data_IF_421770220552
#
_entry.id   IF_421770220552
#
_cell.length_a   1.000
_cell.length_b   1.000
_cell.length_c   1.000
_cell.angle_alpha   90.00
_cell.angle_beta   90.00
_cell.angle_gamma   90.00
#
_symmetry.space_group_name_H-M   'P 1'
#
loop_
_entity.id
_entity.type
_entity.pdbx_description
1 polymer ?
#
# COMPACT_ATOMS: atom_id res chain seq x y z
N UNK A 1 12.65 -11.82 26.11
CA UNK A 1 13.69 -11.76 24.75
C UNK A 1 13.26 -11.76 23.73
N UNK A 2 12.95 -10.64 23.23
CA UNK A 2 13.28 -10.64 21.26
C UNK A 2 11.91 -10.36 20.86
N UNK A 3 11.25 -8.96 20.60
CA UNK A 3 10.54 -8.53 19.30
C UNK A 3 11.80 -7.85 18.35
N UNK A 4 12.14 -8.08 17.62
CA UNK A 4 12.82 -6.96 16.54
C UNK A 4 12.21 -6.12 16.01
N UNK A 5 11.20 -5.85 16.07
CA UNK A 5 10.22 -4.71 15.64
C UNK A 5 8.77 -4.38 16.34
N UNK A 6 8.40 -3.65 16.09
CA UNK A 6 7.27 -3.14 17.32
C UNK A 6 5.83 -3.37 16.09
N UNK A 7 5.15 -3.90 16.80
CA UNK A 7 3.67 -4.12 16.10
C UNK A 7 3.27 -3.52 15.37
N UNK A 8 3.46 -1.96 15.97
CA UNK A 8 2.65 -1.02 15.10
C UNK A 8 3.89 -0.33 13.22
N UNK A 9 5.33 -1.16 13.53
CA UNK A 9 5.91 -0.53 12.65
C UNK A 9 5.87 -1.75 11.96
N UNK A 10 5.54 -3.11 12.28
CA UNK A 10 5.24 -4.43 11.25
C UNK A 10 3.72 -3.76 10.54
N UNK A 11 2.93 -3.22 11.12
CA UNK A 11 1.61 -2.70 10.50
C UNK A 11 2.00 -1.30 9.64
N UNK A 12 3.02 -0.69 9.87
CA UNK A 12 3.47 0.63 8.91
C UNK A 12 4.38 0.25 7.60
N UNK A 13 4.83 -1.24 7.96
CA UNK A 13 5.75 -1.81 7.39
C UNK A 13 4.64 -2.22 5.69
N UNK A 14 3.59 -2.63 5.62
CA UNK A 14 2.75 -3.13 5.07
C UNK A 14 2.06 -1.47 4.12
N UNK A 15 1.66 -0.59 5.19
CA UNK A 15 1.06 0.37 4.59
C UNK A 15 2.05 1.08 3.76
N UNK A 16 3.95 0.48 3.79
CA UNK A 16 4.56 1.90 2.85
C UNK A 16 4.63 0.56 1.45
N UNK A 17 4.70 -1.05 1.92
CA UNK A 17 4.96 -1.50 0.98
C UNK A 17 3.71 -1.71 -0.37
N UNK A 18 2.20 -1.54 0.11
CA UNK A 18 1.55 -2.43 -0.78
C UNK A 18 1.27 -1.13 -1.87
N UNK A 19 1.11 0.47 -1.44
CA UNK A 19 0.84 1.56 -2.83
C UNK A 19 2.41 1.45 -3.77
N UNK A 20 3.46 1.07 -3.39
CA UNK A 20 4.37 0.58 -4.01
C UNK A 20 4.53 -0.39 -5.14
N UNK A 21 4.04 -1.59 -4.40
CA UNK A 21 3.38 -3.16 -4.86
C UNK A 21 2.42 -2.56 -6.18
N UNK A 22 1.50 -2.14 -6.30
CA UNK A 22 0.18 -1.41 -6.61
C UNK A 22 0.77 -0.37 -7.78
N UNK A 23 1.49 0.34 -7.60
CA UNK A 23 2.23 1.44 -8.83
C UNK A 23 2.93 0.50 -9.20
N UNK A 24 4.41 -0.10 -9.20
CA UNK A 24 5.19 -0.30 -9.60
C UNK A 24 4.89 -2.16 -10.38
N UNK A 25 4.42 -2.79 -9.36
CA UNK A 25 4.19 -4.45 -9.82
C UNK A 25 5.41 -5.05 -9.76
N UNK A 26 5.56 -5.96 -10.74
CA UNK A 26 6.50 -7.02 -10.95
C UNK A 26 6.52 -7.75 -12.32
N UNK A 27 7.57 -7.47 -12.81
CA UNK A 27 7.96 -7.85 -14.59
C UNK A 27 8.57 -9.18 -14.46
N UNK A 28 8.23 -9.80 -15.90
CA UNK A 28 8.48 -11.24 -16.37
C UNK A 28 10.11 -11.36 -16.16
N UNK A 29 10.87 -10.08 -16.63
CA UNK A 29 12.28 -10.26 -16.17
C UNK A 29 12.62 -10.22 -14.95
N UNK A 30 11.75 -9.52 -13.95
CA UNK A 30 12.17 -9.49 -12.44
C UNK A 30 12.06 -11.20 -12.10
N UNK A 31 11.34 -11.97 -12.25
CA UNK A 31 10.78 -12.99 -11.74
C UNK A 31 11.36 -13.75 -12.37
N UNK A 32 12.29 -13.71 -13.50
CA UNK A 32 13.32 -14.56 -14.31
C UNK A 32 14.20 -14.46 -13.36
N UNK A 33 14.77 -13.38 -13.21
CA UNK A 33 16.26 -13.27 -12.68
C UNK A 33 15.51 -13.63 -11.11
N UNK A 34 14.95 -14.09 -10.16
CA UNK A 34 14.65 -14.76 -9.15
C UNK A 34 14.48 -15.84 -9.07
N UNK A 35 14.61 -16.80 -10.67
CA UNK A 35 14.24 -17.80 -10.75
C UNK A 35 13.24 -18.72 -10.45
N UNK A 36 12.04 -17.69 -10.53
CA UNK A 36 10.79 -18.48 -11.02
C UNK A 36 10.70 -19.37 -11.93
N UNK A 37 10.42 -20.52 -12.18
CA UNK A 37 10.13 -21.42 -12.92
C UNK A 37 8.65 -20.72 -14.34
N UNK A 38 9.40 -21.28 -15.25
CA UNK A 38 8.59 -20.25 -16.55
C UNK A 38 7.16 -20.44 -16.33
N UNK A 39 6.99 -21.13 -16.18
CA UNK A 39 5.40 -21.63 -15.76
C UNK A 39 4.82 -20.67 -14.81
N UNK A 40 5.06 -20.78 -14.11
CA UNK A 40 4.67 -19.55 -12.98
C UNK A 40 4.52 -18.10 -12.99
N UNK A 41 5.86 -17.95 -14.12
CA UNK A 41 5.88 -16.05 -14.82
C UNK A 41 4.37 -15.29 -14.38
N UNK A 42 3.65 -15.83 -15.56
CA UNK A 42 2.24 -15.51 -16.01
C UNK A 42 1.58 -15.12 -14.74
N UNK A 43 1.32 -16.05 -14.11
CA UNK A 43 0.80 -16.33 -12.50
C UNK A 43 1.25 -15.57 -11.56
N UNK A 44 2.63 -15.21 -11.67
CA UNK A 44 3.34 -14.44 -10.32
C UNK A 44 3.33 -12.67 -11.24
N UNK A 45 3.26 -12.33 -12.38
CA UNK A 45 3.45 -11.21 -12.85
C UNK A 45 2.49 -10.25 -12.67
N UNK A 46 3.02 -8.91 -11.65
CA UNK A 46 1.90 -7.89 -11.39
C UNK A 46 2.25 -6.71 -12.35
N UNK A 47 1.43 -6.22 -12.97
CA UNK A 47 1.04 -5.09 -14.12
C UNK A 47 1.76 -3.56 -13.77
N UNK A 48 1.68 -3.59 -12.01
CA UNK A 48 1.15 -2.39 -11.45
C UNK A 48 0.47 -1.37 -12.24
N UNK A 49 0.97 -0.10 -12.18
CA UNK A 49 0.43 1.08 -12.95
C UNK A 49 -1.21 1.02 -12.25
N UNK A 50 -1.69 1.16 -10.83
CA UNK A 50 -2.55 0.71 -9.90
C UNK A 50 -2.69 2.18 -9.05
N UNK A 51 -3.44 3.06 -9.48
CA UNK A 51 -3.00 4.39 -8.51
C UNK A 51 -3.58 4.20 -7.17
N UNK A 52 -2.94 4.80 -6.19
CA UNK A 52 -3.71 4.74 -4.58
C UNK A 52 -3.42 6.13 -3.92
N UNK A 53 -4.19 6.35 -2.75
CA UNK A 53 -3.74 7.37 -1.92
C UNK A 53 -3.32 7.10 -0.90
N UNK A 54 -2.81 7.61 -0.32
CA UNK A 54 -1.92 7.55 1.23
C UNK A 54 -2.09 8.38 1.84
N UNK A 55 -2.92 8.47 3.36
CA UNK A 55 -3.23 9.54 4.00
C UNK A 55 -2.55 8.91 5.41
N UNK A 56 -1.66 9.45 5.71
CA UNK A 56 -1.07 9.36 7.17
C UNK A 56 -0.99 10.50 8.12
N UNK A 57 -1.61 10.03 9.49
CA UNK A 57 -2.19 11.03 10.52
C UNK A 57 -1.05 10.58 11.40
N UNK A 58 -0.62 11.43 12.21
CA UNK A 58 0.58 11.57 13.42
C UNK A 58 -0.07 10.49 14.44
N UNK A 59 -1.65 10.73 14.35
CA UNK A 59 -2.23 10.43 15.97
C UNK A 59 -3.79 9.84 15.28
N UNK A 60 -4.33 8.82 15.78
CA UNK A 60 -5.50 8.57 15.99
C UNK A 60 -6.25 9.22 17.30
N UNK A 61 -6.96 10.56 16.83
CA UNK A 61 -7.71 11.10 18.58
C UNK A 61 -8.97 12.30 17.75
N UNK A 62 -9.35 12.68 18.68
CA UNK A 62 -11.25 12.93 18.28
C UNK A 62 -10.90 14.28 17.13
N UNK A 63 -9.87 15.08 17.39
CA UNK A 63 -9.56 15.83 16.27
C UNK A 63 -9.54 15.89 14.80
N UNK A 64 -8.61 14.67 14.95
CA UNK A 64 -8.15 14.10 13.48
C UNK A 64 -9.14 13.48 12.76
N UNK A 65 -9.79 12.67 14.01
CA UNK A 65 -10.81 11.43 13.43
C UNK A 65 -11.48 13.05 12.47
N UNK A 66 -12.38 13.89 13.20
CA UNK A 66 -13.02 14.90 12.81
C UNK A 66 -12.57 15.49 11.68
N UNK A 67 -11.31 15.81 11.46
CA UNK A 67 -10.87 16.43 9.41
C UNK A 67 -10.74 14.83 9.00
N UNK A 68 -10.47 13.60 9.52
CA UNK A 68 -10.76 12.35 8.58
C UNK A 68 -12.02 12.45 7.63
N UNK A 69 -13.13 12.69 8.64
CA UNK A 69 -14.69 13.02 8.61
C UNK A 69 -14.93 14.34 7.32
N UNK A 70 -14.39 15.56 7.63
CA UNK A 70 -14.81 16.55 6.74
C UNK A 70 -13.89 16.03 5.24
N UNK A 71 -13.03 15.96 5.07
CA UNK A 71 -12.01 15.45 3.96
C UNK A 71 -13.29 14.75 3.14
N UNK A 72 -13.51 13.70 3.64
CA UNK A 72 -14.47 12.63 2.85
C UNK A 72 -15.76 13.49 2.76
N UNK A 73 -16.56 14.48 3.28
CA UNK A 73 -17.93 14.69 2.86
C UNK A 73 -17.47 16.00 1.59
N UNK A 74 -16.39 16.97 1.92
CA UNK A 74 -15.88 18.03 1.14
C UNK A 74 -15.21 16.95 -0.42
N UNK A 75 -14.72 15.60 -0.26
CA UNK A 75 -14.69 14.76 -1.12
C UNK A 75 -15.78 14.48 -2.12
N UNK A 76 -16.65 14.04 -1.36
CA UNK A 76 -17.98 13.72 -2.31
C UNK A 76 -18.82 14.83 -2.86
N UNK A 77 -19.00 15.93 -1.66
CA UNK A 77 -19.75 17.37 -2.32
C UNK A 77 -19.12 17.94 -3.83
N UNK A 78 -17.97 17.83 -3.69
CA UNK A 78 -16.94 17.96 -5.19
C UNK A 78 -17.18 17.06 -6.24
N UNK A 79 -17.06 15.81 -6.17
CA UNK A 79 -17.53 14.75 -7.00
C UNK A 79 -18.88 14.75 -7.68
N UNK A 80 -19.65 15.27 -6.63
CA UNK A 80 -21.37 15.31 -7.12
C UNK A 80 -21.72 16.25 -7.37
#
# INVERSE_FOLDING_TARGET
KGEVVNNHDELMSNFFAQPDALAYGKTPEQLRKENVSEHLIPHKTFTGNRPSLSILLPTLDAYRIGQLLAIYEHRVAVQG
#
